data_IF_829298707622
#
_entry.id   IF_829298707622
#
_cell.length_a   1.000
_cell.length_b   1.000
_cell.length_c   1.000
_cell.angle_alpha   90.00
_cell.angle_beta   90.00
_cell.angle_gamma   90.00
#
_symmetry.space_group_name_H-M   'P 1'
#
loop_
_entity.id
_entity.type
_entity.pdbx_description
1 polymer ?
#
# COMPACT_ATOMS: atom_id res chain seq x y z
N UNK A 1 21.88 23.18 -14.25
CA UNK A 1 21.00 23.77 -13.57
C UNK A 1 19.77 24.02 -13.69
N UNK A 2 18.68 23.03 -12.94
CA UNK A 2 17.45 23.29 -12.86
C UNK A 2 16.65 24.49 -13.20
N UNK A 3 16.36 25.17 -14.16
CA UNK A 3 15.36 26.18 -13.93
C UNK A 3 14.42 26.06 -12.97
N UNK A 4 14.54 27.01 -11.60
CA UNK A 4 13.35 26.94 -10.83
C UNK A 4 12.35 27.52 -11.71
N UNK A 5 11.36 26.44 -11.00
CA UNK A 5 9.56 26.38 -11.46
C UNK A 5 9.23 28.26 -11.06
N UNK A 6 9.30 29.35 -11.74
CA UNK A 6 8.62 30.11 -10.84
C UNK A 6 6.79 30.24 -11.00
N UNK A 7 5.95 30.12 -10.05
CA UNK A 7 4.72 29.72 -9.61
C UNK A 7 3.90 30.87 -9.71
N UNK A 8 2.77 31.29 -10.90
CA UNK A 8 1.93 31.69 -10.94
C UNK A 8 0.79 32.35 -9.98
N UNK A 9 0.27 32.66 -9.47
CA UNK A 9 -0.59 33.26 -8.64
C UNK A 9 -1.96 34.56 -8.64
N UNK A 10 -2.34 34.15 -8.81
CA UNK A 10 -3.84 34.62 -8.79
C UNK A 10 -3.99 35.80 -7.52
N UNK A 11 -4.31 36.67 -7.56
CA UNK A 11 -4.90 37.64 -6.41
C UNK A 11 -6.18 38.18 -6.52
N UNK A 12 -7.36 37.86 -6.40
CA UNK A 12 -8.39 38.97 -6.42
C UNK A 12 -8.88 39.06 -4.93
N UNK A 13 -8.95 40.66 -5.07
CA UNK A 13 -9.38 41.45 -3.93
C UNK A 13 -9.65 42.73 -4.36
N UNK A 14 -10.76 43.61 -3.92
CA UNK A 14 -10.87 44.75 -4.57
C UNK A 14 -10.32 45.83 -4.11
N UNK A 15 -9.77 45.66 -2.91
CA UNK A 15 -8.69 46.64 -2.25
C UNK A 15 -7.11 46.42 -2.40
N UNK A 16 -7.14 45.59 -3.91
CA UNK A 16 -6.27 45.30 -4.48
C UNK A 16 -4.93 46.15 -4.00
N UNK A 17 -5.22 47.35 -4.05
CA UNK A 17 -3.96 48.30 -4.62
C UNK A 17 -3.39 48.64 -2.97
N UNK A 18 -4.15 48.19 -1.72
CA UNK A 18 -4.03 48.55 -0.86
C UNK A 18 -2.70 47.26 -0.41
N UNK A 19 -2.63 46.33 -1.07
CA UNK A 19 -1.70 45.10 -1.28
C UNK A 19 -0.56 44.88 -1.89
N UNK A 20 -0.60 46.03 -2.64
CA UNK A 20 0.59 46.67 -3.53
C UNK A 20 2.58 45.63 -2.60
N UNK A 21 2.29 46.68 -1.29
CA UNK A 21 3.61 45.88 -0.68
C UNK A 21 3.69 44.45 -0.15
N UNK A 22 2.28 43.61 -0.12
CA UNK A 22 2.63 42.10 -0.11
C UNK A 22 2.84 41.40 -1.54
N UNK A 23 1.90 42.06 -2.71
CA UNK A 23 2.76 41.79 -3.89
C UNK A 23 4.15 41.61 -3.68
N UNK A 24 4.62 42.99 -4.19
CA UNK A 24 6.10 43.25 -3.87
C UNK A 24 6.93 42.18 -3.00
N UNK A 25 6.68 41.97 -2.01
CA UNK A 25 7.11 40.64 -0.75
C UNK A 25 6.85 39.48 -1.63
N UNK A 26 6.22 38.99 -1.90
CA UNK A 26 5.69 37.69 -2.73
C UNK A 26 7.02 37.80 -3.96
N UNK A 27 6.90 38.77 -4.87
CA UNK A 27 7.75 38.60 -5.87
C UNK A 27 8.96 39.01 -5.41
N UNK A 28 9.44 39.45 -4.32
CA UNK A 28 11.00 39.15 -4.10
C UNK A 28 11.48 37.37 -3.34
N UNK A 29 10.10 36.74 -3.24
CA UNK A 29 10.50 35.39 -2.81
C UNK A 29 9.91 34.42 -4.13
N UNK A 30 10.36 34.89 -5.28
CA UNK A 30 10.41 34.53 -6.49
C UNK A 30 8.88 34.11 -7.08
N UNK A 31 7.65 34.29 -7.00
CA UNK A 31 6.51 34.27 -7.00
C UNK A 31 5.93 35.48 -8.25
N UNK A 32 5.36 34.77 -9.16
CA UNK A 32 4.23 36.07 -9.89
C UNK A 32 3.00 36.24 -9.66
N UNK A 33 3.03 37.19 -9.25
CA UNK A 33 1.35 37.59 -8.56
C UNK A 33 0.70 38.34 -9.93
N UNK A 34 -0.62 38.16 -10.30
CA UNK A 34 -1.80 38.83 -11.04
C UNK A 34 -2.38 39.12 -10.04
N UNK A 35 -2.88 40.63 -9.85
CA UNK A 35 -3.82 41.05 -9.14
C UNK A 35 -5.26 41.08 -10.48
N UNK A 36 -6.29 40.99 -9.37
CA UNK A 36 -7.20 41.13 -10.24
C UNK A 36 -8.29 42.07 -8.84
N UNK A 37 -9.56 42.82 -9.28
CA UNK A 37 -10.59 43.36 -8.26
C UNK A 37 -11.61 42.59 -8.36
N UNK A 38 -12.10 41.68 -8.88
CA UNK A 38 -13.45 41.48 -9.12
C UNK A 38 -13.29 39.91 -8.79
N UNK A 39 -14.65 38.53 -8.31
CA UNK A 39 -14.73 37.26 -8.94
C UNK A 39 -14.76 37.08 -10.30
N UNK A 40 -15.46 38.15 -11.17
CA UNK A 40 -15.32 37.89 -12.77
C UNK A 40 -14.21 38.00 -13.44
N UNK A 41 -13.26 39.03 -13.04
CA UNK A 41 -12.02 39.62 -13.97
C UNK A 41 -11.07 37.93 -13.17
N UNK A 42 -11.44 37.53 -12.03
CA UNK A 42 -10.32 36.13 -11.43
C UNK A 42 -11.41 35.17 -12.46
N UNK A 43 -12.43 34.80 -12.89
CA UNK A 43 -12.31 33.83 -13.94
C UNK A 43 -12.03 34.32 -15.07
N UNK A 44 -12.22 34.99 -15.35
CA UNK A 44 -11.64 35.55 -17.09
C UNK A 44 -10.50 35.19 -16.77
N UNK A 45 -9.18 35.38 -16.00
CA UNK A 45 -7.98 35.03 -16.22
C UNK A 45 -7.67 33.69 -15.74
N UNK A 46 -8.37 33.17 -15.38
CA UNK A 46 -8.26 31.52 -14.78
C UNK A 46 -8.87 30.73 -16.09
N UNK A 47 -9.54 31.39 -16.96
CA UNK A 47 -9.97 30.75 -18.46
C UNK A 47 -8.52 30.96 -19.63
N UNK A 48 -7.91 32.27 -19.55
CA UNK A 48 -7.06 32.70 -20.09
C UNK A 48 -5.81 32.74 -20.01
N UNK A 49 -5.30 31.93 -18.34
CA UNK A 49 -3.84 31.41 -18.56
C UNK A 49 -3.68 30.51 -16.99
N UNK A 50 -2.98 29.91 -17.21
CA UNK A 50 -2.94 28.93 -16.09
C UNK A 50 -2.40 29.76 -14.40
N UNK A 51 -2.89 29.25 -13.25
CA UNK A 51 -2.25 30.01 -12.26
C UNK A 51 -2.17 28.51 -11.16
N UNK A 52 -0.84 28.39 -10.48
CA UNK A 52 -0.72 27.06 -9.77
C UNK A 52 -1.08 27.75 -8.28
N UNK A 53 -1.85 28.95 -8.06
CA UNK A 53 -2.39 28.90 -6.61
C UNK A 53 -3.06 30.37 -6.51
N UNK A 54 -4.45 30.66 -6.37
CA UNK A 54 -5.57 31.71 -6.37
C UNK A 54 -5.64 32.50 -4.44
N UNK A 55 -5.12 33.52 -4.39
CA UNK A 55 -5.60 34.50 -3.14
C UNK A 55 -7.06 34.76 -3.42
N UNK A 56 -8.52 34.53 -2.67
CA UNK A 56 -9.53 35.16 -2.99
C UNK A 56 -10.29 35.72 -1.84
N UNK A 57 -10.63 37.10 -2.08
CA UNK A 57 -11.29 37.81 -0.87
C UNK A 57 -12.90 37.04 -1.02
N UNK A 58 -13.50 37.27 -0.03
CA UNK A 58 -14.59 37.03 0.23
C UNK A 58 -15.92 38.43 -0.46
N UNK A 59 -15.19 39.53 0.28
CA UNK A 59 -16.06 40.42 -0.28
C UNK A 59 -15.51 41.55 -1.31
N UNK A 60 -16.01 41.13 -2.57
CA UNK A 60 -15.91 41.81 -4.17
C UNK A 60 -17.13 42.23 -4.58
N UNK A 61 -16.99 43.17 -5.36
CA UNK A 61 -18.23 43.94 -5.95
C UNK A 61 -18.45 42.84 -7.12
N UNK A 62 -19.76 42.81 -7.04
CA UNK A 62 -20.42 41.94 -7.97
C UNK A 62 -20.73 40.50 -7.82
N UNK A 63 -19.67 39.26 -7.67
CA UNK A 63 -19.78 38.48 -7.08
C UNK A 63 -19.10 38.12 -6.22
N UNK A 64 -19.68 37.27 -4.96
CA UNK A 64 -18.83 37.24 -3.48
C UNK A 64 -17.78 36.20 -4.18
N UNK A 65 -16.89 35.58 -3.27
CA UNK A 65 -15.61 35.14 -3.19
C UNK A 65 -15.87 33.44 -3.36
N UNK A 66 -17.21 33.22 -2.32
CA UNK A 66 -18.00 32.33 -2.18
C UNK A 66 -18.27 31.24 -4.02
N UNK A 67 -18.93 32.11 -4.60
CA UNK A 67 -19.51 32.73 -5.95
C UNK A 67 -18.33 32.49 -6.78
N UNK A 68 -17.60 32.93 -6.56
CA UNK A 68 -16.03 32.59 -7.33
C UNK A 68 -15.47 31.69 -7.45
N UNK A 69 -15.37 30.71 -5.97
CA UNK A 69 -14.87 29.83 -6.00
C UNK A 69 -15.54 28.71 -6.33
N UNK A 70 -16.84 28.53 -6.34
CA UNK A 70 -17.17 27.56 -7.34
C UNK A 70 -17.24 27.74 -8.57
N UNK A 71 -17.97 28.65 -9.47
CA UNK A 71 -17.21 28.43 -10.68
C UNK A 71 -15.72 28.17 -11.12
N UNK A 72 -15.16 28.60 -10.26
CA UNK A 72 -13.50 28.12 -10.66
C UNK A 72 -13.29 26.71 -10.60
N UNK A 73 -13.68 26.25 -9.41
CA UNK A 73 -13.60 24.98 -8.99
C UNK A 73 -14.59 24.07 -10.24
N UNK A 74 -15.55 24.83 -10.85
CA UNK A 74 -16.00 23.98 -12.41
C UNK A 74 -15.11 23.80 -13.02
N UNK A 75 -14.44 25.56 -13.56
CA UNK A 75 -13.65 25.22 -14.41
C UNK A 75 -12.07 24.40 -14.46
N UNK A 76 -11.71 24.50 -12.93
CA UNK A 76 -10.45 24.08 -12.72
C UNK A 76 -10.15 23.31 -11.25
N UNK A 77 -10.93 22.32 -11.40
CA UNK A 77 -11.28 21.35 -9.95
C UNK A 77 -10.08 21.78 -9.18
N UNK A 78 -8.64 20.89 -9.42
CA UNK A 78 -7.83 20.97 -8.61
C UNK A 78 -7.08 22.26 -8.24
N UNK A 79 -7.54 23.33 -8.73
CA UNK A 79 -6.57 24.35 -8.24
C UNK A 79 -6.43 25.09 -7.31
N UNK A 80 -5.38 25.01 -6.33
CA UNK A 80 -5.74 25.65 -5.13
C UNK A 80 -6.50 26.94 -4.92
N UNK A 81 -6.93 27.25 -3.90
CA UNK A 81 -7.66 28.82 -3.46
C UNK A 81 -8.25 28.42 -2.22
N UNK A 82 -6.86 29.86 -1.90
CA UNK A 82 -6.94 30.44 -0.17
C UNK A 82 -7.83 31.72 0.13
N UNK A 83 -8.72 31.28 0.90
CA UNK A 83 -9.91 32.33 1.12
C UNK A 83 -8.80 33.37 1.85
N UNK A 84 -9.14 34.50 1.78
CA UNK A 84 -8.70 36.00 2.38
C UNK A 84 -9.37 36.61 2.65
N UNK A 85 -9.93 36.89 4.15
CA UNK A 85 -11.23 37.78 4.42
C UNK A 85 -11.19 38.38 5.71
N UNK A 86 -12.03 39.16 5.67
CA UNK A 86 -12.04 39.85 7.17
C UNK A 86 -13.12 39.40 8.10
N UNK A 87 -13.83 38.24 7.48
CA UNK A 87 -15.10 37.70 8.56
C UNK A 87 -14.31 36.54 8.96
N UNK A 88 -14.79 36.64 10.14
CA UNK A 88 -14.54 35.13 11.20
C UNK A 88 -15.59 34.33 11.98
N UNK A 89 -16.99 34.59 10.94
CA UNK A 89 -17.97 33.56 10.89
C UNK A 89 -17.42 32.54 10.92
N UNK A 90 -17.90 31.50 11.50
CA UNK A 90 -17.81 30.24 11.50
C UNK A 90 -19.25 30.12 10.42
N UNK A 91 -19.95 29.85 9.95
CA UNK A 91 -20.90 30.01 8.98
C UNK A 91 -20.04 30.10 7.25
N UNK A 92 -19.45 31.34 6.87
CA UNK A 92 -19.00 31.30 6.10
C UNK A 92 -17.82 30.16 5.94
N UNK A 93 -16.94 29.86 6.50
CA UNK A 93 -15.47 29.10 7.23
C UNK A 93 -16.38 27.94 6.55
N UNK A 94 -17.19 27.42 6.78
CA UNK A 94 -18.00 26.28 6.88
C UNK A 94 -18.62 25.82 5.24
N UNK A 95 -19.04 27.14 4.80
CA UNK A 95 -19.29 27.37 3.61
C UNK A 95 -18.24 27.28 2.32
N UNK A 96 -17.19 27.71 2.90
CA UNK A 96 -15.93 27.68 2.06
C UNK A 96 -15.06 26.66 1.53
N UNK A 97 -15.53 25.70 3.14
CA UNK A 97 -14.98 23.85 3.52
C UNK A 97 -15.64 23.53 2.66
N UNK A 98 -17.22 23.45 2.63
CA UNK A 98 -17.75 22.63 1.53
C UNK A 98 -17.53 23.24 0.28
N UNK A 99 -17.02 24.69 -0.24
CA UNK A 99 -16.31 24.42 -1.33
C UNK A 99 -15.37 23.84 -1.75
N UNK A 100 -14.26 23.16 -1.00
CA UNK A 100 -13.46 22.44 -1.24
C UNK A 100 -12.04 23.50 -1.46
N UNK A 101 -11.89 24.65 -0.54
CA UNK A 101 -11.04 25.40 -0.26
C UNK A 101 -9.95 24.53 0.35
N UNK A 102 -8.42 25.22 0.19
CA UNK A 102 -7.16 25.02 0.27
C UNK A 102 -6.56 25.22 1.35
N UNK A 103 -6.94 26.54 1.75
CA UNK A 103 -6.55 27.08 3.01
C UNK A 103 -7.41 28.56 3.36
N UNK A 104 -7.72 29.45 4.31
CA UNK A 104 -8.54 30.37 5.14
C UNK A 104 -7.45 30.87 5.87
N UNK A 105 -7.28 32.46 5.40
CA UNK A 105 -6.35 33.73 6.06
C UNK A 105 -7.60 34.55 6.37
N UNK A 106 -7.39 35.17 7.41
CA UNK A 106 -8.25 36.31 8.18
C UNK A 106 -7.06 37.75 8.31
N UNK A 107 -7.53 38.89 7.23
CA UNK A 107 -7.52 40.30 7.35
C UNK A 107 -7.42 40.69 8.66
N UNK A 108 -6.03 41.45 8.87
CA UNK A 108 -4.88 41.78 8.43
C UNK A 108 -4.17 40.70 8.07
N UNK A 109 -3.81 40.52 6.73
CA UNK A 109 -2.88 39.19 6.43
C UNK A 109 -1.41 40.13 6.68
N UNK A 110 -0.62 38.87 7.27
CA UNK A 110 0.81 39.57 7.20
C UNK A 110 1.65 38.47 6.10
N UNK A 111 2.60 39.77 5.49
CA UNK A 111 3.59 38.75 4.43
C UNK A 111 3.97 37.34 4.70
N UNK A 112 3.89 37.10 5.86
CA UNK A 112 4.65 35.59 6.64
C UNK A 112 3.68 34.66 6.29
N UNK A 113 2.55 35.18 6.53
CA UNK A 113 1.11 34.06 6.65
C UNK A 113 1.16 33.57 5.03
N UNK A 114 1.05 34.42 4.71
CA UNK A 114 1.09 34.40 2.67
C UNK A 114 2.11 33.68 2.62
N UNK A 115 3.06 33.66 2.50
CA UNK A 115 4.58 32.95 2.16
C UNK A 115 4.48 31.53 2.60
N UNK A 116 3.47 31.48 3.96
CA UNK A 116 3.69 30.26 4.65
C UNK A 116 2.83 29.49 3.71
N UNK A 117 1.50 30.24 3.88
CA UNK A 117 0.08 29.69 2.73
C UNK A 117 0.47 29.12 1.51
N UNK A 118 1.65 29.95 0.45
CA UNK A 118 2.17 29.14 -0.50
C UNK A 118 3.11 27.78 -0.26
N UNK A 119 3.68 28.18 0.38
CA UNK A 119 4.89 26.92 1.01
C UNK A 119 4.37 25.72 1.21
N UNK A 120 3.25 25.88 2.30
CA UNK A 120 2.55 24.49 2.67
C UNK A 120 1.47 23.84 1.23
N UNK A 121 1.18 24.89 -0.12
CA UNK A 121 0.31 24.79 -0.93
C UNK A 121 0.97 24.61 -2.21
N UNK A 122 2.29 24.99 -2.28
CA UNK A 122 3.17 24.72 -4.18
C UNK A 122 4.11 24.04 -2.90
N UNK A 123 4.66 24.21 -2.39
CA UNK A 123 5.74 23.30 -1.77
C UNK A 123 5.85 22.49 -0.82
N UNK A 124 4.63 21.74 -0.38
CA UNK A 124 4.28 20.72 0.45
C UNK A 124 5.47 19.36 0.06
N UNK A 125 5.04 18.98 -1.21
CA UNK A 125 5.56 17.46 -1.80
C UNK A 125 7.25 18.08 -1.68
N UNK A 126 7.62 19.36 -2.14
CA UNK A 126 8.95 18.95 -2.02
C UNK A 126 10.16 19.70 -0.67
N UNK A 127 9.25 20.11 0.31
CA UNK A 127 9.73 20.39 1.56
C UNK A 127 9.74 18.63 2.26
N UNK A 128 8.58 17.92 1.92
CA UNK A 128 8.05 16.32 2.44
C UNK A 128 9.27 15.38 1.22
N UNK A 129 9.79 15.61 0.45
CA UNK A 129 11.08 14.95 -0.62
C UNK A 129 12.12 15.31 -0.19
N UNK A 130 12.50 16.40 0.38
CA UNK A 130 13.67 16.84 1.07
C UNK A 130 13.94 16.50 2.41
N UNK A 131 13.10 16.46 3.17
CA UNK A 131 13.21 15.58 4.48
C UNK A 131 13.26 14.33 4.53
N UNK A 132 12.43 13.65 3.94
CA UNK A 132 12.33 12.58 3.17
C UNK A 132 14.15 12.14 2.74
N UNK A 133 14.61 12.34 1.81
CA UNK A 133 16.11 12.51 0.96
C UNK A 133 16.94 12.53 2.28
N UNK A 134 16.93 13.62 3.18
CA UNK A 134 17.90 13.66 4.46
C UNK A 134 17.66 12.15 5.31
N UNK A 135 16.23 11.81 5.76
CA UNK A 135 16.36 10.79 6.05
C UNK A 135 16.69 9.44 5.57
N UNK A 136 16.54 9.47 4.70
CA UNK A 136 16.95 8.23 3.69
C UNK A 136 18.24 8.61 3.77
N UNK A 137 19.09 9.50 3.38
CA UNK A 137 20.82 9.30 3.17
C UNK A 137 21.23 8.51 4.65
N UNK A 138 20.73 9.27 5.96
CA UNK A 138 21.35 8.80 7.28
C UNK A 138 20.91 6.89 7.45
N UNK A 139 19.68 6.86 6.96
CA UNK A 139 19.31 5.33 7.29
C UNK A 139 19.87 4.63 6.30
N UNK A 140 20.31 5.18 5.14
CA UNK A 140 21.15 4.26 3.90
C UNK A 140 22.42 3.86 4.95
N UNK A 141 22.85 4.74 5.03
CA UNK A 141 24.59 4.48 5.51
C UNK A 141 24.11 3.82 7.10
N UNK A 142 23.47 4.00 7.81
CA UNK A 142 23.03 2.36 8.85
C UNK A 142 22.47 1.20 8.47
N UNK A 143 21.94 1.28 8.01
CA UNK A 143 21.42 -0.19 7.09
C UNK A 143 22.73 -0.74 6.46
N UNK A 144 23.54 -0.17 5.76
CA UNK A 144 24.51 -0.23 4.52
C UNK A 144 25.56 -1.31 5.61
N UNK A 145 26.16 -0.42 6.65
CA UNK A 145 26.93 -1.33 7.98
C UNK A 145 26.44 -2.17 8.54
N UNK A 146 24.71 -2.64 8.84
CA UNK A 146 24.66 -3.43 9.83
C UNK A 146 24.29 -4.64 8.55
N UNK A 147 24.06 -4.75 7.34
CA UNK A 147 24.14 -5.46 5.93
C UNK A 147 24.88 -6.48 6.25
N UNK A 148 25.31 -8.03 6.61
CA UNK A 148 25.81 -8.85 6.48
C UNK A 148 25.27 -10.52 6.41
N UNK A 149 25.64 -10.97 6.09
CA UNK A 149 25.44 -12.61 6.20
C UNK A 149 25.51 -13.60 7.05
N UNK A 150 25.49 -12.86 8.26
CA UNK A 150 25.49 -12.96 9.65
C UNK A 150 24.26 -12.51 11.03
N UNK A 151 23.35 -12.07 9.89
CA UNK A 151 22.24 -11.36 10.19
C UNK A 151 21.17 -12.43 10.97
N UNK A 152 20.63 -12.28 12.04
CA UNK A 152 19.60 -13.52 12.41
C UNK A 152 18.38 -13.51 12.05
N UNK A 153 17.72 -14.31 11.87
CA UNK A 153 16.57 -14.19 11.02
C UNK A 153 15.07 -13.03 11.36
N UNK A 154 15.34 -12.25 12.87
CA UNK A 154 14.44 -10.93 13.50
C UNK A 154 15.46 -9.86 12.35
N UNK A 155 16.56 -9.81 12.62
CA UNK A 155 16.94 -8.73 11.88
C UNK A 155 17.10 -8.65 10.36
N UNK A 156 17.23 -9.83 9.98
CA UNK A 156 16.70 -9.80 8.44
C UNK A 156 15.21 -9.43 8.28
N UNK A 157 13.98 -9.47 8.74
CA UNK A 157 12.92 -9.52 8.56
C UNK A 157 12.88 -8.05 9.13
N UNK A 158 13.65 -7.62 9.73
CA UNK A 158 13.81 -5.64 10.12
C UNK A 158 14.35 -5.12 9.19
N UNK A 159 15.20 -5.80 8.56
CA UNK A 159 15.96 -4.89 7.36
C UNK A 159 14.52 -4.88 6.09
N UNK A 160 14.37 -6.01 6.26
CA UNK A 160 13.30 -6.29 4.50
C UNK A 160 11.97 -5.40 5.54
N UNK A 161 11.77 -4.79 6.45
CA UNK A 161 10.80 -3.70 6.35
C UNK A 161 11.30 -2.53 6.06
N UNK A 162 12.13 -1.89 6.74
CA UNK A 162 12.52 -1.15 6.22
C UNK A 162 13.09 -0.58 5.10
N UNK A 163 13.49 -1.49 4.39
CA UNK A 163 13.82 -1.42 2.69
C UNK A 163 12.40 -1.16 1.94
N UNK A 164 11.08 -2.14 2.49
CA UNK A 164 10.07 -1.71 1.93
C UNK A 164 9.32 -0.25 2.40
N UNK A 165 9.69 0.27 3.64
CA UNK A 165 9.35 1.51 4.04
C UNK A 165 10.15 2.59 3.26
N UNK A 166 11.21 2.44 2.48
CA UNK A 166 12.09 3.62 2.05
C UNK A 166 11.57 3.44 0.66
N UNK A 167 10.93 1.75 -0.05
CA UNK A 167 10.64 2.11 -1.39
C UNK A 167 9.09 2.70 -1.36
N UNK A 168 8.31 2.73 -0.29
CA UNK A 168 7.15 3.08 -0.51
C UNK A 168 7.30 4.72 -0.41
N UNK A 169 8.52 5.06 0.31
CA UNK A 169 8.81 6.84 1.11
C UNK A 169 9.26 7.90 -0.26
N UNK A 170 9.48 7.08 -1.05
CA UNK A 170 10.58 7.36 -2.17
C UNK A 170 9.97 7.09 -3.57
N UNK A 171 8.80 6.33 -3.38
CA UNK A 171 8.17 6.18 -4.49
C UNK A 171 7.78 7.14 -5.60
N UNK A 172 7.43 8.86 -4.97
CA UNK A 172 7.13 10.15 -5.73
C UNK A 172 8.68 10.79 -5.80
N UNK A 173 9.41 9.62 -5.06
CA UNK A 173 10.84 10.69 -4.84
C UNK A 173 11.80 11.30 -5.77
N UNK A 174 12.68 11.37 -5.38
CA UNK A 174 14.73 11.83 -6.11
C UNK A 174 14.80 10.72 -7.08
N UNK A 175 14.82 10.90 -8.23
CA UNK A 175 15.46 9.50 -9.18
C UNK A 175 16.27 9.18 -8.28
N UNK A 176 17.52 9.83 -8.14
CA UNK A 176 19.13 9.39 -7.61
C UNK A 176 18.85 8.28 -6.76
N UNK A 177 17.84 8.78 -5.17
CA UNK A 177 17.52 8.17 -4.16
C UNK A 177 16.85 6.75 -4.38
N UNK A 178 16.37 6.58 -5.66
CA UNK A 178 15.72 5.27 -6.10
C UNK A 178 16.41 4.37 -6.24
N UNK A 179 17.59 4.69 -7.33
CA UNK A 179 18.60 4.27 -7.90
C UNK A 179 19.00 3.61 -6.66
N UNK A 180 20.09 4.52 -5.43
CA UNK A 180 20.64 4.05 -4.44
C UNK A 180 19.48 2.88 -4.10
N UNK A 181 18.58 3.17 -3.39
CA UNK A 181 17.61 2.42 -2.82
C UNK A 181 17.71 0.82 -3.76
N UNK A 182 17.71 0.83 -5.05
CA UNK A 182 18.02 -0.34 -5.50
C UNK A 182 18.99 -1.17 -5.53
N UNK A 183 20.12 -0.14 -5.30
CA UNK A 183 21.33 -0.69 -5.14
C UNK A 183 21.50 -1.80 -3.59
N UNK A 184 21.04 -0.81 -2.97
CA UNK A 184 20.86 -1.31 -1.80
C UNK A 184 19.99 -2.58 -1.49
N UNK A 185 19.16 -2.67 -2.11
CA UNK A 185 18.09 -4.03 -2.46
C UNK A 185 18.56 -5.18 -2.83
N UNK A 186 19.23 -5.19 -4.22
CA UNK A 186 20.22 -6.00 -4.93
C UNK A 186 21.31 -6.55 -3.87
N UNK A 187 21.76 -5.59 -2.98
CA UNK A 187 22.87 -6.12 -1.84
C UNK A 187 22.45 -6.82 -0.88
N UNK A 188 21.24 -6.56 0.01
CA UNK A 188 20.74 -7.30 0.78
C UNK A 188 20.08 -8.39 0.05
N UNK A 189 19.86 -8.50 -1.18
CA UNK A 189 19.29 -9.87 -1.61
C UNK A 189 20.53 -10.92 -1.84
N UNK A 190 21.51 -10.44 -2.34
CA UNK A 190 22.72 -11.12 -2.23
C UNK A 190 22.92 -11.56 -1.09
N UNK A 191 22.94 -10.53 -0.15
CA UNK A 191 23.15 -11.16 1.25
C UNK A 191 22.38 -12.24 1.70
N UNK A 192 21.12 -12.19 1.55
CA UNK A 192 19.69 -12.83 2.14
C UNK A 192 20.19 -14.16 1.67
N UNK A 193 20.24 -14.19 -0.06
CA UNK A 193 20.43 -15.67 -0.61
C UNK A 193 21.85 -16.11 0.07
N UNK A 194 22.56 -15.98 0.52
CA UNK A 194 23.84 -16.56 1.13
C UNK A 194 23.60 -17.15 2.62
N UNK A 195 22.98 -16.11 3.23
CA UNK A 195 22.19 -16.54 4.57
C UNK A 195 21.23 -17.86 4.28
N UNK A 196 20.42 -18.02 3.58
CA UNK A 196 19.82 -18.64 3.35
C UNK A 196 20.12 -19.80 2.66
N UNK A 197 21.26 -19.78 1.53
CA UNK A 197 22.01 -21.32 1.57
C UNK A 197 22.79 -21.54 2.48
N UNK A 198 23.46 -20.92 3.31
CA UNK A 198 24.05 -21.46 4.72
C UNK A 198 23.11 -22.12 5.62
N UNK A 199 22.04 -21.60 5.77
CA UNK A 199 20.78 -22.06 6.72
C UNK A 199 19.81 -23.03 6.78
N UNK A 200 19.39 -23.17 5.94
CA UNK A 200 18.13 -23.52 4.92
C UNK A 200 17.90 -24.92 5.44
N UNK A 201 19.03 -26.19 4.82
CA UNK A 201 19.40 -27.37 4.91
C UNK A 201 19.09 -27.76 6.95
N UNK A 202 19.84 -26.95 7.31
CA UNK A 202 19.77 -27.41 8.69
C UNK A 202 18.46 -26.97 9.73
N UNK A 203 17.55 -26.09 8.90
CA UNK A 203 16.32 -25.89 9.30
C UNK A 203 15.35 -27.14 8.50
N UNK A 204 16.17 -27.51 7.46
CA UNK A 204 14.90 -28.63 7.25
C UNK A 204 15.21 -30.16 8.30
N UNK A 205 16.56 -30.02 8.41
CA UNK A 205 17.08 -31.00 9.35
C UNK A 205 16.95 -31.16 10.49
N UNK A 206 16.85 -29.96 11.21
CA UNK A 206 16.48 -29.85 12.62
C UNK A 206 15.06 -29.17 12.92
N UNK A 207 14.02 -29.21 13.15
CA UNK A 207 13.27 -28.25 13.10
C UNK A 207 13.16 -27.72 14.37
N UNK A 208 13.59 -28.12 15.79
CA UNK A 208 13.76 -27.41 16.75
C UNK A 208 14.57 -25.63 16.49
N UNK A 209 14.04 -24.98 17.06
CA UNK A 209 14.50 -23.57 17.12
C UNK A 209 14.59 -22.85 15.80
N UNK A 210 14.12 -23.52 14.64
CA UNK A 210 14.46 -22.76 13.81
C UNK A 210 12.92 -21.66 13.40
N UNK A 211 13.37 -20.88 12.65
CA UNK A 211 12.16 -20.01 12.15
C UNK A 211 11.17 -20.28 12.13
N UNK A 212 9.95 -19.69 11.61
CA UNK A 212 8.69 -20.12 11.23
C UNK A 212 8.81 -20.25 9.60
N UNK A 213 8.71 -21.69 9.30
CA UNK A 213 8.50 -21.93 8.07
C UNK A 213 7.09 -22.14 7.14
N UNK A 214 6.60 -21.83 6.31
CA UNK A 214 5.34 -22.44 5.88
C UNK A 214 4.57 -23.74 6.51
N UNK A 215 5.14 -24.71 7.03
CA UNK A 215 4.65 -25.79 7.15
C UNK A 215 4.29 -25.17 9.02
N UNK A 216 4.79 -24.53 9.49
CA UNK A 216 4.08 -24.35 10.91
C UNK A 216 3.13 -23.07 11.41
N UNK A 217 2.63 -22.25 10.38
CA UNK A 217 1.64 -21.12 10.34
C UNK A 217 0.70 -21.95 11.22
N UNK A 218 -0.03 -22.97 10.84
CA UNK A 218 -1.50 -23.19 11.85
C UNK A 218 -0.75 -23.74 13.16
N UNK A 219 0.11 -24.25 13.43
CA UNK A 219 0.79 -24.98 14.87
C UNK A 219 0.91 -23.45 15.39
N UNK A 220 1.65 -22.64 15.26
CA UNK A 220 2.08 -21.27 15.69
C UNK A 220 1.18 -19.85 15.82
N UNK A 221 0.37 -19.98 14.97
CA UNK A 221 -0.75 -18.80 14.50
C UNK A 221 -2.31 -19.49 14.76
N UNK A 222 -2.39 -19.99 14.28
CA UNK A 222 -3.81 -20.66 14.55
C UNK A 222 -4.48 -21.50 15.55
N UNK A 223 -3.90 -22.65 15.67
CA UNK A 223 -4.26 -23.58 16.91
C UNK A 223 -4.08 -22.92 18.07
N UNK A 224 -2.67 -21.95 18.84
CA UNK A 224 -3.20 -21.18 19.77
C UNK A 224 -4.55 -20.26 20.00
N UNK A 225 -4.54 -19.44 18.98
CA UNK A 225 -6.20 -18.74 19.15
C UNK A 225 -7.58 -19.61 19.51
N UNK A 226 -7.93 -21.27 18.57
CA UNK A 226 -8.82 -21.64 18.53
C UNK A 226 -8.73 -22.61 19.66
N UNK A 227 -7.33 -23.00 20.64
CA UNK A 227 -7.32 -23.47 21.86
C UNK A 227 -7.99 -22.59 22.96
N UNK A 228 -7.18 -21.45 22.67
CA UNK A 228 -8.42 -19.78 23.55
C UNK A 228 -9.36 -20.11 23.53
N UNK A 229 -10.24 -20.20 22.43
CA UNK A 229 -11.73 -20.57 22.72
C UNK A 229 -12.09 -19.27 21.42
N UNK A 230 -10.88 -18.73 20.64
CA UNK A 230 -11.34 -17.77 19.90
C UNK A 230 -11.69 -18.30 18.48
N UNK A 231 -12.62 -17.16 17.97
CA UNK A 231 -12.87 -17.88 16.28
C UNK A 231 -12.14 -17.68 15.33
N UNK A 232 -11.68 -17.97 14.14
CA UNK A 232 -10.61 -17.40 13.58
C UNK A 232 -11.14 -17.63 11.99
N UNK A 233 -10.94 -16.07 11.32
CA UNK A 233 -10.61 -16.12 9.61
C UNK A 233 -9.11 -16.30 9.59
N UNK A 234 -8.68 -17.52 8.92
CA UNK A 234 -7.55 -17.54 7.96
C UNK A 234 -7.62 -17.52 6.62
N UNK A 235 -6.97 -16.30 6.05
CA UNK A 235 -7.49 -15.35 4.63
C UNK A 235 -5.76 -15.64 4.12
N UNK A 236 -5.57 -16.40 3.31
CA UNK A 236 -4.34 -16.23 1.92
C UNK A 236 -4.48 -15.45 1.06
N UNK A 237 -4.21 -14.37 0.65
CA UNK A 237 -4.08 -14.00 -0.89
C UNK A 237 -2.72 -14.49 -1.25
N UNK A 238 -2.81 -15.29 -2.70
CA UNK A 238 -2.03 -15.58 -3.11
C UNK A 238 -1.22 -14.64 -3.89
N UNK A 239 0.42 -15.02 -3.97
CA UNK A 239 1.42 -14.25 -4.18
C UNK A 239 1.34 -12.95 -3.63
N UNK A 240 0.55 -12.65 -2.17
CA UNK A 240 0.62 -11.09 -1.95
C UNK A 240 1.75 -10.76 -1.09
N UNK A 241 2.72 -9.76 -1.43
CA UNK A 241 3.84 -8.87 -1.05
C UNK A 241 3.60 -8.41 0.17
N UNK A 242 4.40 -8.06 1.03
CA UNK A 242 4.83 -7.14 2.10
C UNK A 242 4.41 -5.66 1.60
N UNK A 243 5.39 -5.34 0.41
CA UNK A 243 4.77 -3.71 0.13
C UNK A 243 3.74 -3.54 -0.32
N UNK A 244 2.47 -4.75 -1.33
CA UNK A 244 1.28 -4.42 -1.00
C UNK A 244 0.17 -4.72 0.10
N UNK A 245 1.01 -5.01 1.05
CA UNK A 245 0.56 -5.34 2.12
C UNK A 245 0.26 -3.42 2.53
N UNK A 246 1.67 -3.36 3.28
CA UNK A 246 1.33 -1.77 2.98
C UNK A 246 0.63 -1.14 2.44
N UNK A 247 0.63 -0.83 1.42
CA UNK A 247 -0.15 -0.10 0.42
C UNK A 247 -1.47 -0.21 0.84
N UNK A 248 -2.54 -1.07 1.30
CA UNK A 248 -3.37 -1.50 1.65
C UNK A 248 -4.28 -1.67 2.90
N UNK A 249 -3.39 -1.46 3.93
CA UNK A 249 -3.44 -2.03 5.07
C UNK A 249 -4.01 -0.53 5.45
N UNK A 250 -3.86 0.74 5.32
CA UNK A 250 -4.64 1.86 5.81
C UNK A 250 -6.22 1.65 5.17
N UNK A 251 -6.69 0.65 4.36
CA UNK A 251 -8.27 0.76 3.56
C UNK A 251 -8.73 -0.34 5.33
N UNK A 252 -8.17 -1.00 5.80
CA UNK A 252 -8.73 -2.20 6.84
C UNK A 252 -8.44 -1.39 8.04
N UNK A 253 -7.36 0.20 8.87
CA UNK A 253 -7.42 0.57 9.92
C UNK A 253 -8.48 0.80 10.55
N UNK A 254 -9.77 1.17 9.98
CA UNK A 254 -10.84 1.71 10.66
C UNK A 254 -11.67 0.53 11.36
N UNK A 255 -10.85 -1.08 11.07
CA UNK A 255 -11.69 -1.98 11.32
C UNK A 255 -11.26 -2.74 12.43
N UNK A 256 -9.61 -2.61 11.79
CA UNK A 256 -8.63 -3.87 12.73
C UNK A 256 -7.53 -2.84 13.03
N UNK A 257 -7.00 -3.84 14.86
CA UNK A 257 -6.02 -3.45 14.89
C UNK A 257 -4.65 -4.44 14.43
N UNK A 258 -3.43 -4.07 14.32
CA UNK A 258 -2.55 -4.65 13.71
C UNK A 258 -2.03 -5.24 14.41
N UNK A 259 -1.46 -6.96 14.60
CA UNK A 259 0.29 -7.60 14.95
C UNK A 259 1.10 -7.93 14.00
N UNK A 260 1.86 -7.73 13.34
CA UNK A 260 2.52 -7.77 12.19
C UNK A 260 3.88 -8.73 12.19
N UNK A 261 3.96 -10.15 11.81
CA UNK A 261 5.04 -10.60 11.86
C UNK A 261 5.54 -10.65 10.24
N UNK A 262 6.59 -11.40 10.28
CA UNK A 262 7.20 -12.15 8.83
C UNK A 262 7.55 -13.72 9.15
N UNK A 263 7.25 -14.38 7.67
CA UNK A 263 7.59 -15.93 8.11
C UNK A 263 8.99 -16.37 6.77
N UNK A 264 9.34 -17.19 6.65
CA UNK A 264 10.00 -17.89 6.04
C UNK A 264 9.09 -18.71 5.25
N UNK A 265 8.82 -18.63 3.68
CA UNK A 265 8.27 -19.62 2.35
C UNK A 265 8.96 -20.41 2.42
N UNK A 266 8.66 -21.53 2.57
CA UNK A 266 9.63 -22.42 1.78
C UNK A 266 10.25 -22.56 0.33
N UNK A 267 11.40 -23.04 0.24
CA UNK A 267 11.93 -23.25 -1.52
C UNK A 267 11.47 -24.79 -1.65
N UNK A 268 11.42 -24.48 -3.29
CA UNK A 268 10.83 -23.31 -3.93
C UNK A 268 9.47 -22.36 -3.65
N UNK A 269 9.83 -20.85 -3.53
CA UNK A 269 8.20 -20.16 -3.00
C UNK A 269 7.35 -20.45 -4.49
N UNK A 270 7.11 -21.17 -4.42
CA UNK A 270 5.86 -21.62 -5.41
C UNK A 270 4.60 -21.82 -5.23
N UNK A 271 3.44 -21.59 -5.18
CA UNK A 271 1.95 -22.17 -4.69
C UNK A 271 2.08 -23.71 -4.65
N UNK A 272 2.62 -24.67 -5.53
CA UNK A 272 1.94 -25.96 -5.53
C UNK A 272 2.42 -26.31 -4.09
N UNK A 273 4.12 -25.68 -4.14
CA UNK A 273 4.86 -26.35 -2.54
C UNK A 273 4.55 -25.59 -1.32
N UNK A 274 4.61 -24.15 -1.03
CA UNK A 274 4.41 -23.54 -0.03
C UNK A 274 2.87 -23.80 0.16
N UNK A 275 1.79 -23.43 -0.21
CA UNK A 275 0.53 -23.64 0.00
C UNK A 275 -0.10 -24.84 0.38
N UNK A 276 0.57 -26.21 -0.38
CA UNK A 276 0.19 -27.18 0.33
C UNK A 276 1.10 -27.58 1.61
N UNK A 277 2.18 -26.79 1.84
CA UNK A 277 2.87 -26.98 3.03
C UNK A 277 2.14 -26.30 4.34
N UNK A 278 1.57 -25.12 3.99
CA UNK A 278 0.85 -24.52 4.82
C UNK A 278 -0.59 -24.88 5.29
N UNK A 279 -1.59 -25.47 4.78
CA UNK A 279 -2.46 -26.52 4.43
C UNK A 279 -2.13 -27.62 4.99
N UNK A 280 -1.53 -28.49 5.17
CA UNK A 280 -0.92 -29.91 5.37
C UNK A 280 -0.41 -29.92 6.15
N UNK A 281 0.60 -28.62 6.67
CA UNK A 281 1.57 -28.49 8.47
C UNK A 281 2.52 -29.58 7.89
N UNK A 282 3.29 -30.35 6.65
CA UNK A 282 4.03 -30.80 6.05
C UNK A 282 5.11 -30.25 4.96
N UNK A 283 5.86 -30.52 5.01
CA UNK A 283 7.01 -30.75 3.65
C UNK A 283 6.63 -31.59 2.56
N UNK A 284 6.69 -30.84 1.63
CA UNK A 284 6.47 -31.56 0.20
C UNK A 284 6.40 -33.02 0.16
N UNK A 285 7.78 -33.43 0.56
CA UNK A 285 8.32 -34.37 0.58
C UNK A 285 7.60 -35.73 1.64
N UNK A 286 6.94 -34.93 2.77
CA UNK A 286 6.28 -35.75 3.23
C UNK A 286 4.92 -35.92 3.34
N UNK A 287 4.04 -34.66 2.47
CA UNK A 287 3.22 -34.91 2.04
C UNK A 287 3.03 -35.83 0.67
N UNK A 288 3.73 -35.92 0.04
CA UNK A 288 3.92 -37.42 -1.27
C UNK A 288 3.94 -38.27 -0.46
N UNK A 289 4.28 -38.89 0.58
CA UNK A 289 5.01 -40.34 1.16
C UNK A 289 3.66 -40.26 2.23
N UNK A 290 3.01 -39.55 3.06
CA UNK A 290 2.43 -39.48 3.83
C UNK A 290 0.85 -39.61 2.84
N UNK A 291 0.71 -38.96 2.11
CA UNK A 291 -1.09 -38.86 1.55
C UNK A 291 -0.35 -38.59 0.00
N UNK A 292 -0.26 -39.93 -0.59
CA UNK A 292 0.04 -39.73 -1.68
C UNK A 292 -1.14 -39.10 -2.85
N UNK A 293 -2.76 -39.49 -2.10
CA UNK A 293 -3.72 -38.76 -3.17
C UNK A 293 -3.99 -37.80 -2.86
N UNK A 294 -3.07 -37.12 -2.15
CA UNK A 294 -3.55 -35.78 -1.86
C UNK A 294 -2.04 -34.63 -2.57
N UNK A 295 -1.34 -35.30 -2.85
CA UNK A 295 0.01 -34.65 -3.74
C UNK A 295 -0.08 -34.33 -5.19
N UNK A 296 -0.01 -33.85 -5.98
CA UNK A 296 -0.05 -33.73 -7.38
C UNK A 296 1.46 -33.55 -7.70
N UNK A 297 1.79 -34.53 -8.62
CA UNK A 297 3.54 -34.29 -9.31
C UNK A 297 3.39 -33.44 -10.15
N UNK A 298 4.12 -32.78 -10.14
CA UNK A 298 4.52 -31.60 -11.54
C UNK A 298 4.41 -31.87 -12.97
N UNK A 299 4.60 -33.42 -13.23
CA UNK A 299 4.51 -33.99 -14.97
C UNK A 299 2.69 -33.64 -14.87
N UNK A 300 2.04 -33.96 -13.71
CA UNK A 300 0.84 -33.96 -13.87
C UNK A 300 -0.09 -32.68 -14.63
N UNK A 301 -0.92 -33.38 -15.94
CA UNK A 301 -2.01 -32.12 -15.87
C UNK A 301 -2.89 -31.44 -14.86
N UNK A 302 -3.02 -32.63 -14.02
CA UNK A 302 -4.08 -32.08 -12.80
C UNK A 302 -3.57 -30.66 -12.32
N UNK A 303 -4.36 -30.07 -11.75
CA UNK A 303 -4.49 -28.85 -10.90
C UNK A 303 -4.00 -28.84 -9.68
N UNK A 304 -2.22 -28.46 -9.32
CA UNK A 304 -1.39 -28.34 -8.50
C UNK A 304 -2.42 -28.23 -6.87
N UNK A 305 -3.34 -27.74 -6.83
CA UNK A 305 -3.66 -27.17 -5.21
C UNK A 305 -5.08 -27.30 -5.73
N UNK A 306 -5.95 -28.52 -5.45
CA UNK A 306 -7.18 -29.04 -5.81
C UNK A 306 -7.28 -29.56 -4.24
N UNK A 307 -6.43 -29.64 -3.80
CA UNK A 307 -6.64 -30.41 -2.49
C UNK A 307 -6.46 -29.81 -1.13
N UNK A 308 -6.61 -28.76 -1.25
CA UNK A 308 -6.34 -27.99 0.12
C UNK A 308 -7.45 -28.10 1.21
N UNK A 309 -8.28 -28.51 0.95
CA UNK A 309 -9.45 -28.26 1.89
C UNK A 309 -8.96 -29.84 2.22
N UNK A 310 -8.85 -31.32 1.94
CA UNK A 310 -8.49 -32.10 2.37
C UNK A 310 -7.10 -32.25 3.36
N UNK A 311 -5.76 -31.47 3.20
CA UNK A 311 -4.71 -31.62 3.31
C UNK A 311 -5.32 -30.71 5.02
N UNK A 312 -5.98 -30.04 4.83
CA UNK A 312 -6.55 -28.91 5.96
C UNK A 312 -7.04 -30.30 7.33
N UNK A 313 -7.95 -31.01 6.33
CA UNK A 313 -8.73 -31.76 7.27
C UNK A 313 -7.78 -32.96 8.38
N UNK A 314 -6.85 -33.07 7.29
CA UNK A 314 -5.56 -34.68 7.47
C UNK A 314 -4.57 -33.29 8.59
N UNK A 315 -4.44 -32.10 8.83
CA UNK A 315 -3.88 -31.50 9.67
C UNK A 315 -4.01 -31.78 10.91
N UNK A 316 -5.70 -30.84 10.91
CA UNK A 316 -6.11 -31.12 12.41
C UNK A 316 -6.33 -32.53 12.89
N UNK A 317 -6.50 -33.30 12.22
CA UNK A 317 -6.44 -34.91 12.69
C UNK A 317 -5.11 -35.05 13.49
N UNK A 318 -4.17 -34.89 12.93
CA UNK A 318 -2.86 -35.15 13.22
C UNK A 318 -2.52 -34.48 14.10
N UNK A 319 -2.85 -33.38 14.54
CA UNK A 319 -2.60 -32.57 15.71
C UNK A 319 -3.77 -32.42 16.97
N UNK A 320 -4.96 -33.69 16.71
CA UNK A 320 -6.06 -33.94 17.51
C UNK A 320 -6.92 -32.75 17.76
N UNK A 321 -6.85 -32.07 16.39
CA UNK A 321 -7.86 -30.77 16.78
C UNK A 321 -8.85 -31.00 16.58
N UNK A 322 -10.14 -31.11 16.96
CA UNK A 322 -11.81 -31.53 16.30
C UNK A 322 -12.37 -30.40 16.30
N UNK A 323 -12.21 -29.10 15.57
CA UNK A 323 -12.10 -28.19 15.30
C UNK A 323 -13.46 -28.30 13.67
N UNK A 324 -14.49 -28.11 13.59
CA UNK A 324 -15.13 -28.09 12.28
C UNK A 324 -14.56 -26.60 11.62
N UNK A 325 -13.94 -27.11 10.01
CA UNK A 325 -14.16 -25.45 9.34
C UNK A 325 -14.69 -25.60 8.42
N UNK A 326 -14.61 -24.10 7.66
CA UNK A 326 -15.04 -23.92 6.38
C UNK A 326 -13.89 -23.88 5.49
N UNK A 327 -13.77 -24.07 4.25
CA UNK A 327 -12.86 -23.78 3.13
C UNK A 327 -13.85 -22.71 2.11
N UNK A 328 -13.05 -22.18 1.35
CA UNK A 328 -13.74 -20.97 0.50
C UNK A 328 -12.01 -20.42 -0.41
N UNK A 329 -12.79 -20.75 -1.87
CA UNK A 329 -11.41 -20.25 -2.67
C UNK A 329 -12.39 -19.44 -4.05
N UNK A 330 -11.71 -17.88 -3.79
CA UNK A 330 -12.17 -17.14 -4.35
C UNK A 330 -11.06 -16.75 -5.85
N UNK A 331 -11.30 -17.15 -6.80
CA UNK A 331 -10.74 -17.25 -8.32
C UNK A 331 -11.55 -16.39 -8.72
N UNK A 332 -12.37 -15.59 -8.49
CA UNK A 332 -13.84 -14.96 -9.42
C UNK A 332 -14.52 -13.94 -8.76
N UNK A 333 -14.99 -12.91 -9.47
CA UNK A 333 -15.70 -11.84 -8.47
C UNK A 333 -16.92 -12.38 -7.86
N UNK A 334 -17.91 -12.95 -8.57
CA UNK A 334 -19.54 -14.03 -8.27
C UNK A 334 -19.12 -15.11 -7.52
N UNK A 335 -17.70 -15.34 -6.92
CA UNK A 335 -17.56 -16.52 -5.93
C UNK A 335 -17.45 -15.34 -5.10
N UNK A 336 -16.83 -14.32 -5.05
CA UNK A 336 -16.27 -13.49 -3.60
C UNK A 336 -18.01 -12.97 -3.16
N UNK A 337 -18.93 -12.41 -4.48
CA UNK A 337 -20.41 -12.11 -4.25
C UNK A 337 -21.09 -13.04 -3.32
N UNK A 338 -21.05 -14.74 -3.70
CA UNK A 338 -21.42 -15.71 -3.41
C UNK A 338 -20.83 -16.19 -1.84
N UNK A 339 -19.77 -15.79 -1.69
CA UNK A 339 -19.31 -15.63 -0.16
C UNK A 339 -19.74 -14.46 1.04
N UNK A 340 -19.60 -13.41 0.70
CA UNK A 340 -20.45 -12.23 0.76
C UNK A 340 -22.03 -12.77 1.38
N UNK A 341 -22.21 -12.92 0.47
CA UNK A 341 -23.98 -13.71 0.78
C UNK A 341 -23.92 -14.76 2.06
N UNK A 342 -23.23 -15.45 1.79
CA UNK A 342 -23.17 -16.71 3.11
C UNK A 342 -22.43 -16.57 4.01
N UNK A 343 -22.00 -15.37 4.24
CA UNK A 343 -20.94 -15.21 5.46
C UNK A 343 -21.83 -15.50 7.36
N UNK A 344 -23.11 -15.34 6.74
CA UNK A 344 -23.69 -15.52 8.12
C UNK A 344 -23.77 -17.10 8.82
N UNK A 345 -23.69 -17.69 7.26
CA UNK A 345 -23.47 -19.85 7.60
C UNK A 345 -22.05 -19.26 8.04
N UNK A 346 -20.69 -18.97 7.82
CA UNK A 346 -20.08 -19.37 8.03
C UNK A 346 -19.44 -19.15 9.92
N UNK A 347 -20.36 -18.43 10.82
CA UNK A 347 -21.07 -18.17 12.16
C UNK A 347 -20.52 -19.18 13.10
N UNK A 348 -21.18 -20.61 12.14
CA UNK A 348 -21.30 -21.77 13.00
C UNK A 348 -19.61 -22.25 12.96
N UNK A 349 -18.69 -22.11 12.02
CA UNK A 349 -17.29 -22.46 12.19
C UNK A 349 -16.34 -21.97 13.02
N UNK A 350 -15.45 -22.36 14.03
CA UNK A 350 -14.61 -21.81 14.62
C UNK A 350 -13.25 -21.61 14.13
N UNK A 351 -13.34 -22.19 12.78
CA UNK A 351 -12.14 -21.80 11.64
C UNK A 351 -12.51 -21.78 10.58
N UNK A 352 -12.58 -20.74 9.70
CA UNK A 352 -12.98 -20.25 8.52
C UNK A 352 -11.41 -19.85 7.68
N UNK A 353 -11.25 -20.54 6.49
CA UNK A 353 -10.26 -20.83 5.81
C UNK A 353 -10.57 -20.42 4.16
N UNK A 354 -9.71 -18.89 3.92
CA UNK A 354 -10.20 -18.32 2.56
C UNK A 354 -9.02 -17.88 2.25
N UNK A 355 -9.17 -18.48 0.56
CA UNK A 355 -7.89 -17.98 -0.11
C UNK A 355 -8.26 -17.30 -1.52
N UNK A 356 -7.85 -16.21 -1.96
CA UNK A 356 -7.92 -15.08 -2.79
C UNK A 356 -6.94 -15.05 -3.85
N UNK A 357 -6.88 -15.39 -5.00
CA UNK A 357 -6.04 -15.97 -6.11
C UNK A 357 -5.94 -14.95 -6.97
N UNK A 358 -6.26 -13.15 -6.49
CA UNK A 358 -6.36 -12.12 -7.58
C UNK A 358 -4.95 -11.90 -7.65
N UNK A 359 -4.08 -11.66 -6.50
CA UNK A 359 -2.88 -11.25 -7.27
C UNK A 359 -2.01 -11.97 -7.68
N UNK A 360 -2.14 -13.13 -7.25
CA UNK A 360 -0.99 -14.12 -8.47
C UNK A 360 -1.95 -14.06 -9.58
N UNK A 361 -2.75 -14.53 -9.88
CA UNK A 361 -3.60 -13.79 -11.41
C UNK A 361 -2.95 -12.47 -12.14
N UNK A 362 -2.82 -11.29 -11.24
CA UNK A 362 -2.49 -10.12 -12.00
C UNK A 362 -1.20 -9.87 -12.13
N UNK A 363 -0.31 -10.98 -11.40
CA UNK A 363 1.21 -11.46 -11.52
C UNK A 363 1.69 -11.93 -12.94
N UNK A 364 0.78 -12.96 -13.03
CA UNK A 364 0.98 -13.78 -14.37
C UNK A 364 0.55 -13.03 -15.55
N UNK A 365 -0.76 -12.14 -15.33
CA UNK A 365 -0.91 -11.29 -16.31
C UNK A 365 0.14 -10.44 -17.46
N UNK A 366 0.56 -10.02 -15.72
CA UNK A 366 1.99 -8.67 -16.14
C UNK A 366 3.08 -9.42 -17.10
N UNK A 367 2.86 -10.52 -17.47
CA UNK A 367 4.30 -11.86 -17.55
C UNK A 367 3.29 -11.88 -19.21
N UNK A 368 2.37 -11.80 -19.33
CA UNK A 368 1.42 -12.79 -20.41
C UNK A 368 1.04 -12.02 -21.27
N UNK A 369 -0.10 -10.94 -20.57
CA UNK A 369 -1.15 -9.57 -21.53
C UNK A 369 0.03 -8.51 -21.58
N UNK A 370 -0.21 -7.93 -22.61
CA UNK A 370 0.44 -6.83 -23.55
C UNK A 370 0.03 -5.52 -22.53
N UNK A 371 -1.24 -5.59 -22.73
CA UNK A 371 -1.92 -4.61 -21.62
C UNK A 371 -1.65 -4.15 -20.33
N UNK A 372 -1.66 -5.33 -19.70
CA UNK A 372 -1.24 -4.82 -18.22
C UNK A 372 0.01 -5.10 -18.02
N UNK A 373 0.93 -5.40 -18.78
CA UNK A 373 2.57 -5.33 -18.82
C UNK A 373 2.59 -3.50 -18.75
N UNK A 374 1.97 -3.15 -19.99
CA UNK A 374 2.00 -1.69 -19.54
C UNK A 374 1.41 -0.90 -18.41
N UNK A 375 0.21 -1.17 -18.19
CA UNK A 375 -0.57 -0.75 -17.05
C UNK A 375 0.32 -1.09 -15.63
N UNK A 376 0.90 -2.19 -15.22
CA UNK A 376 1.67 -2.50 -14.51
C UNK A 376 3.26 -3.04 -14.74
N UNK A 377 3.96 -1.75 -15.33
CA UNK A 377 5.12 -1.69 -15.58
C UNK A 377 6.24 -1.52 -14.62
N UNK A 378 5.66 -0.59 -13.41
CA UNK A 378 6.66 -0.70 -12.32
C UNK A 378 6.17 -1.35 -11.17
N UNK A 379 6.79 -1.45 -10.50
CA UNK A 379 6.19 -1.82 -8.96
C UNK A 379 5.32 -1.33 -8.03
N UNK A 380 5.42 0.21 -8.12
CA UNK A 380 4.60 1.47 -7.85
C UNK A 380 2.85 1.03 -8.71
N UNK A 381 3.34 0.84 -9.84
CA UNK A 381 2.05 0.92 -10.66
C UNK A 381 1.60 -0.65 -10.43
N UNK A 382 1.95 -1.48 -10.13
CA UNK A 382 1.38 -3.19 -9.85
C UNK A 382 1.24 -2.96 -8.00
N UNK A 383 1.77 -2.18 -7.21
CA UNK A 383 0.75 -1.98 -6.05
C UNK A 383 -0.53 -1.29 -5.87
N UNK A 384 -0.23 -0.12 -7.11
CA UNK A 384 -1.83 0.63 -7.15
C UNK A 384 -2.75 -0.25 -7.72
N UNK A 385 -2.67 -1.11 -8.86
CA UNK A 385 -3.83 -1.90 -9.19
C UNK A 385 -3.94 -2.95 -8.06
N UNK A 386 -3.14 -3.50 -7.13
CA UNK A 386 -3.31 -4.32 -5.64
C UNK A 386 -4.51 -3.92 -5.11
N UNK A 387 -3.64 -2.02 -5.04
CA UNK A 387 -4.64 -1.49 -4.01
C UNK A 387 -5.78 -1.21 -4.39
N UNK A 388 -6.11 -0.71 -5.63
CA UNK A 388 -7.37 -0.26 -6.41
C UNK A 388 -8.34 -1.59 -6.38
N UNK A 389 -7.83 -2.78 -6.59
CA UNK A 389 -8.76 -4.03 -6.73
C UNK A 389 -8.92 -4.54 -5.52
N UNK A 390 -8.22 -4.02 -4.32
CA UNK A 390 -8.89 -4.67 -2.63
C UNK A 390 -9.27 -3.78 -2.33
N UNK A 391 -9.77 -2.02 -2.71
CA UNK A 391 -10.91 -1.43 -2.40
C UNK A 391 -11.85 -1.63 -2.91
N UNK A 392 -12.32 -2.12 -4.27
CA UNK A 392 -13.08 -2.04 -5.18
C UNK A 392 -13.74 -3.25 -5.74
N UNK A 393 -13.14 -4.73 -5.22
CA UNK A 393 -13.59 -5.61 -5.08
C UNK A 393 -14.38 -6.08 -3.50
N UNK A 394 -15.20 -7.60 -3.65
CA UNK A 394 -15.41 -8.24 -3.00
C UNK A 394 -14.66 -8.48 -1.57
N UNK A 395 -13.63 -7.99 -1.71
CA UNK A 395 -12.56 -8.50 -0.64
C UNK A 395 -12.73 -7.07 0.38
N UNK A 396 -12.83 -6.01 0.08
CA UNK A 396 -12.92 -5.16 1.29
C UNK A 396 -14.11 -4.97 2.65
N UNK A 397 -15.49 -5.84 1.38
CA UNK A 397 -16.72 -5.67 2.11
C UNK A 397 -16.40 -7.05 3.05
N UNK A 398 -15.84 -7.88 2.40
CA UNK A 398 -14.93 -9.36 3.08
C UNK A 398 -14.66 -9.05 4.11
N UNK A 399 -13.65 -8.40 4.43
CA UNK A 399 -12.90 -7.87 5.42
C UNK A 399 -13.66 -6.88 6.78
N UNK A 400 -14.88 -6.16 6.03
CA UNK A 400 -15.53 -5.14 6.90
C UNK A 400 -16.69 -5.99 7.79
N UNK A 401 -17.30 -6.74 7.28
CA UNK A 401 -18.11 -8.19 7.64
C UNK A 401 -17.74 -9.12 8.67
N UNK A 402 -16.26 -9.20 7.98
CA UNK A 402 -16.06 -10.24 8.85
C UNK A 402 -15.22 -9.12 10.59
N UNK A 403 -14.96 -8.11 10.42
CA UNK A 403 -14.75 -7.31 11.50
C UNK A 403 -15.93 -6.81 12.35
N UNK A 404 -17.51 -6.50 11.97
CA UNK A 404 -18.27 -6.82 12.68
C UNK A 404 -18.99 -8.31 13.15
N UNK A 405 -18.58 -9.48 13.03
CA UNK A 405 -18.98 -10.99 13.51
C UNK A 405 -17.68 -11.38 14.77
N UNK A 406 -16.51 -10.36 14.65
CA UNK A 406 -16.03 -10.12 16.08
C UNK A 406 -15.32 -11.65 16.20
N UNK A 407 -14.38 -11.86 14.77
CA UNK A 407 -13.71 -13.26 14.57
C UNK A 407 -11.97 -12.55 14.49
N UNK A 408 -10.97 -13.20 15.41
CA UNK A 408 -10.02 -13.18 14.62
C UNK A 408 -9.33 -12.99 13.55
N UNK A 409 -8.80 -12.54 12.82
CA UNK A 409 -8.10 -12.49 11.22
C UNK A 409 -7.31 -12.49 11.15
N UNK A 410 -6.67 -14.04 10.59
CA UNK A 410 -5.02 -14.06 10.32
C UNK A 410 -4.97 -14.05 9.12
N UNK A 411 -4.33 -13.18 8.00
CA UNK A 411 -4.01 -12.42 6.67
C UNK A 411 -2.79 -13.06 6.46
N UNK A 412 -2.42 -13.93 5.42
CA UNK A 412 -1.15 -14.11 5.15
C UNK A 412 -1.19 -14.38 3.61
N UNK A 413 -0.05 -14.83 3.38
CA UNK A 413 0.39 -15.41 2.13
C UNK A 413 0.81 -16.88 1.90
N UNK A 414 1.02 -17.30 0.72
CA UNK A 414 2.06 -18.37 0.40
C UNK A 414 3.45 -18.05 0.27
N UNK A 415 3.55 -17.22 -1.14
CA UNK A 415 5.03 -16.62 -1.59
C UNK A 415 4.59 -15.32 -1.85
N UNK A 416 5.82 -14.50 -2.45
CA UNK A 416 5.68 -13.44 -3.46
C UNK A 416 6.47 -13.29 -4.52
N UNK A 417 6.36 -12.37 -5.31
CA UNK A 417 7.22 -12.32 -6.71
C UNK A 417 8.44 -11.54 -6.41
N UNK A 418 9.26 -11.50 -7.01
CA UNK A 418 10.36 -10.53 -7.10
C UNK A 418 10.91 -10.34 -8.59
N UNK A 419 10.69 -9.15 -9.21
CA UNK A 419 11.57 -8.76 -10.52
C UNK A 419 12.92 -8.97 -10.38
N UNK A 420 13.08 -9.92 -11.59
CA UNK A 420 14.89 -9.81 -11.47
C UNK A 420 15.54 -9.31 -12.65
N UNK A 421 16.90 -8.50 -12.28
CA UNK A 421 17.22 -8.07 -13.87
C UNK A 421 18.24 -8.83 -14.51
N UNK A 422 18.65 -10.09 -13.92
CA UNK A 422 20.04 -10.93 -14.49
C UNK A 422 19.24 -12.61 -14.39
N UNK A 423 18.45 -12.75 -15.39
CA UNK A 423 17.62 -14.20 -15.22
C UNK A 423 18.95 -15.07 -15.47
N UNK A 424 19.22 -16.30 -14.76
CA UNK A 424 20.06 -17.56 -15.03
C UNK A 424 19.53 -18.45 -15.60
N UNK A 425 19.76 -19.17 -16.52
CA UNK A 425 18.95 -20.50 -17.04
C UNK A 425 19.67 -21.66 -15.99
N UNK A 426 18.81 -22.23 -15.49
CA UNK A 426 19.38 -23.71 -14.82
C UNK A 426 19.05 -24.87 -15.80
N UNK A 427 20.07 -25.87 -15.74
CA UNK A 427 19.60 -26.75 -16.70
C UNK A 427 19.62 -28.02 -15.71
N UNK A 428 18.39 -28.60 -16.09
CA UNK A 428 17.55 -29.67 -14.60
C UNK A 428 16.15 -30.18 -15.32
N UNK A 429 16.36 -31.70 -14.94
CA UNK A 429 14.96 -32.38 -15.31
C UNK A 429 14.21 -30.82 -14.53
N UNK A 430 12.83 -30.78 -14.64
CA UNK A 430 11.41 -30.30 -14.41
C UNK A 430 11.25 -30.69 -13.27
#
# INVERSE_FOLDING_TARGET
MSASKVYQILWADDEIDLLKPHILFLQTKGYEVTPVRSGNEAIDAVQAQHFDLIFLDEHMPGLTGLDTLQRIKELRPFLPIVMVTKSEEEELMNQAIGGKITDYLIKPVNPSQLLLSLKKNLHQSSIINEATIVNYRQEFAQMSTQMSDRLSVDEWKELYRRLVHWELELEEGDEQMKELLEMQKAEAGRLFSRFISKNYEGWIREPEGRPILSPDLFKTKVFPLLDSGEKVFFILIDNFRYDQWESVKSLLSEFYTFDEDLYLSILPTATQYARNAIFSGLMPLDIAKMFPDLWVDEESEEGKNLNEEPMIQTLLQRYRKNYSFSYNKVYEARFGERLLGSLNSLKQYPLNVIVLNFVDMLSHARTESKMIRELANTEAAYRSLTKSWFRHSTTYNLFKHIAEMGYRVILTTDHGTKRVKNPVKIIGDK
#
